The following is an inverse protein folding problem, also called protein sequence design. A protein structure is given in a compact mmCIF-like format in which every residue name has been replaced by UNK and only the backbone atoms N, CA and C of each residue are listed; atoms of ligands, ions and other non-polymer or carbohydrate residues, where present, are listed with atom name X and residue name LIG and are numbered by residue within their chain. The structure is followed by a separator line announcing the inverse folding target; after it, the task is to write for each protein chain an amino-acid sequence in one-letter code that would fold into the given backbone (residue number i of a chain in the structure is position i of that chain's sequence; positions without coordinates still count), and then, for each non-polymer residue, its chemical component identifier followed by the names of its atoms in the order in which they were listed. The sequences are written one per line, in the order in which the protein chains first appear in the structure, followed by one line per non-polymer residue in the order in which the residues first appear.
data_IF_633551544981
#
_entry.id   IF_633551544981
#
_cell.length_a   1.000
_cell.length_b   1.000
_cell.length_c   1.000
_cell.angle_alpha   90.00
_cell.angle_beta   90.00
_cell.angle_gamma   90.00
#
_symmetry.space_group_name_H-M   'P 1'
#
loop_
_entity.id
_entity.type
_entity.pdbx_description
1 polymer ?
#
# COMPACT_ATOMS: atom_id res chain seq x y z
N UNK A 1 5.22 1.49 -13.39
CA UNK A 1 5.26 -0.03 -13.10
C UNK A 1 4.39 0.03 -11.76
N UNK A 2 3.08 -0.29 -12.74
CA UNK A 2 2.28 -0.39 -11.72
C UNK A 2 1.96 -1.56 -11.19
N UNK A 3 1.90 -1.27 -9.82
CA UNK A 3 1.99 -2.46 -8.60
C UNK A 3 0.64 -2.57 -8.10
N UNK A 4 0.18 -1.31 -8.45
CA UNK A 4 -1.47 -1.60 -7.85
C UNK A 4 -2.15 -1.02 -9.17
N UNK A 5 -3.35 -2.37 -9.19
CA UNK A 5 -3.93 -2.16 -10.39
C UNK A 5 -5.44 -1.30 -10.15
N UNK A 6 -6.15 -0.94 -8.90
CA UNK A 6 -7.25 -0.48 -9.02
C UNK A 6 -6.80 0.95 -7.16
N UNK A 7 -7.56 1.39 -7.10
CA UNK A 7 -7.75 1.99 -5.19
C UNK A 7 -9.00 2.41 -5.02
N UNK A 8 -9.51 2.22 -3.66
CA UNK A 8 -11.03 2.87 -3.65
C UNK A 8 -10.85 3.57 -2.33
N UNK A 9 -11.81 4.72 -2.29
CA UNK A 9 -11.34 5.60 -0.65
C UNK A 9 -12.91 4.89 0.01
N UNK A 10 -13.16 4.66 1.19
CA UNK A 10 -14.18 4.38 1.65
C UNK A 10 -14.05 4.99 3.27
N UNK A 11 -14.96 5.63 3.78
CA UNK A 11 -15.14 6.24 5.22
C UNK A 11 -15.57 4.74 6.54
N UNK A 12 -14.94 4.17 7.02
CA UNK A 12 -14.86 2.88 7.72
C UNK A 12 -14.69 3.14 8.85
N UNK A 13 -15.52 2.96 9.81
CA UNK A 13 -15.37 3.16 11.57
C UNK A 13 -15.28 4.88 11.88
N UNK A 14 -15.57 5.52 10.75
CA UNK A 14 -15.49 6.54 11.10
C UNK A 14 -14.14 7.81 10.71
N UNK A 15 -13.23 6.83 10.16
CA UNK A 15 -11.84 6.81 9.67
C UNK A 15 -12.11 6.63 8.18
N UNK A 16 -11.31 7.78 7.62
CA UNK A 16 -10.90 7.67 5.61
C UNK A 16 -10.30 6.22 5.97
N UNK A 17 -10.40 5.18 4.97
CA UNK A 17 -9.58 4.29 4.13
C UNK A 17 -9.02 3.90 3.09
N UNK A 18 -8.07 4.32 2.30
CA UNK A 18 -7.39 3.94 1.09
C UNK A 18 -7.45 2.09 0.81
N UNK A 19 -8.37 2.03 0.09
CA UNK A 19 -8.16 0.38 -0.17
C UNK A 19 -7.24 0.50 -1.34
N UNK A 20 -6.09 -0.33 -1.57
CA UNK A 20 -5.10 -0.96 -2.39
C UNK A 20 -5.40 -2.23 -3.11
N UNK A 21 -5.62 -2.18 -4.36
CA UNK A 21 -5.94 -3.97 -4.48
C UNK A 21 -4.01 -4.07 -5.80
N UNK A 22 -3.71 -4.87 -4.90
CA UNK A 22 -2.53 -5.32 -6.04
C UNK A 22 -2.64 -6.61 -6.71
N UNK A 23 -1.65 -5.62 -7.98
CA UNK A 23 -1.38 -6.42 -9.52
C UNK A 23 -0.72 -7.95 -8.67
N UNK A 24 -1.38 -9.19 -8.97
CA UNK A 24 -1.09 -10.36 -9.11
C UNK A 24 -0.36 -11.12 -10.30
N UNK A 25 -0.59 -10.41 -11.51
CA UNK A 25 -0.17 -10.89 -12.54
C UNK A 25 1.66 -10.59 -12.62
N UNK A 26 1.93 -9.51 -11.83
CA UNK A 26 3.62 -9.69 -12.01
C UNK A 26 4.12 -10.69 -11.53
N UNK A 27 4.76 -11.64 -12.07
CA UNK A 27 6.14 -12.20 -12.04
C UNK A 27 7.11 -12.17 -11.05
N UNK A 28 7.43 -10.61 -10.34
CA UNK A 28 7.83 -10.25 -9.25
C UNK A 28 7.18 -10.75 -8.09
N UNK A 29 6.00 -10.85 -7.56
CA UNK A 29 5.16 -10.92 -6.64
C UNK A 29 4.83 -12.56 -6.61
N UNK A 30 4.98 -12.98 -7.68
CA UNK A 30 4.90 -14.73 -7.78
C UNK A 30 6.03 -15.21 -7.31
N UNK A 31 7.33 -14.41 -7.21
CA UNK A 31 8.24 -15.10 -6.97
C UNK A 31 8.73 -14.53 -5.67
N UNK A 32 8.29 -13.39 -5.21
CA UNK A 32 8.57 -12.82 -3.82
C UNK A 32 7.33 -13.74 -2.37
N UNK A 33 6.31 -13.93 -3.08
CA UNK A 33 5.52 -15.01 -1.94
C UNK A 33 6.06 -15.92 -1.72
N UNK A 34 6.93 -16.70 -2.90
CA UNK A 34 7.09 -18.17 -2.84
C UNK A 34 9.06 -18.26 -2.26
N UNK A 35 9.96 -17.84 -2.51
CA UNK A 35 11.57 -18.01 -2.15
C UNK A 35 11.73 -16.53 -1.49
N UNK A 36 12.59 -16.93 -0.24
CA UNK A 36 14.12 -16.07 0.13
C UNK A 36 14.99 -15.58 -1.19
N UNK A 37 14.64 -14.21 -1.59
CA UNK A 37 15.96 -14.29 -2.46
C UNK A 37 16.28 -12.59 -1.90
N UNK A 38 17.60 -12.41 -1.87
CA UNK A 38 18.41 -11.50 -1.14
C UNK A 38 18.51 -10.14 -2.24
N UNK A 39 17.60 -9.99 -3.50
CA UNK A 39 17.57 -8.72 -4.32
C UNK A 39 16.16 -7.78 -4.23
N UNK A 40 16.48 -6.84 -3.40
CA UNK A 40 15.55 -5.50 -3.04
C UNK A 40 14.08 -6.58 -2.84
N UNK A 41 14.03 -6.47 -1.57
CA UNK A 41 12.40 -7.27 -0.58
C UNK A 41 11.98 -5.44 -0.79
N UNK A 42 10.64 -5.65 -1.62
CA UNK A 42 9.79 -4.55 -1.74
C UNK A 42 9.41 -4.16 -0.50
N UNK A 43 9.12 -3.47 0.07
CA UNK A 43 8.59 -2.79 1.08
C UNK A 43 7.18 -1.63 0.39
N UNK A 44 6.25 -3.06 0.60
CA UNK A 44 4.51 -2.69 0.24
C UNK A 44 4.15 -1.47 0.80
N UNK A 45 4.46 -1.30 1.89
CA UNK A 45 4.43 0.02 2.55
C UNK A 45 5.06 0.83 2.04
N UNK A 46 5.95 0.87 1.51
CA UNK A 46 6.52 2.23 1.13
C UNK A 46 5.92 2.31 -0.72
N UNK A 47 6.01 1.38 -1.11
CA UNK A 47 5.25 1.40 -2.58
C UNK A 47 3.75 2.17 -2.32
N UNK A 48 3.48 1.47 -1.69
CA UNK A 48 2.04 2.05 -1.22
C UNK A 48 1.47 3.68 -0.66
N UNK A 49 1.99 3.74 -0.06
CA UNK A 49 2.71 5.58 0.23
C UNK A 49 3.02 6.46 -0.81
N UNK A 50 3.80 5.80 -1.29
CA UNK A 50 4.59 6.28 -3.10
C UNK A 50 3.22 6.53 -3.50
N UNK A 51 2.52 5.93 -4.06
CA UNK A 51 1.66 5.70 -5.04
C UNK A 51 -0.01 6.19 -4.65
N UNK A 52 -0.14 6.65 -3.08
CA UNK A 52 -1.53 7.48 -2.78
C UNK A 52 -0.77 8.69 -3.20
N UNK A 53 0.95 9.14 -2.57
CA UNK A 53 1.04 9.77 -2.69
C UNK A 53 0.84 10.93 -4.19
N UNK A 54 1.21 10.06 -5.06
CA UNK A 54 1.48 10.23 -6.53
C UNK A 54 -0.32 10.79 -6.76
N UNK A 55 -1.06 10.04 -6.14
CA UNK A 55 -2.54 10.70 -6.57
C UNK A 55 -3.54 11.55 -5.64
N UNK A 56 -3.01 11.15 -4.16
CA UNK A 56 -3.51 11.99 -3.63
C UNK A 56 -2.38 13.05 -2.26
N UNK A 57 -1.46 13.55 -3.32
CA UNK A 57 -0.43 14.72 -2.63
C UNK A 57 -0.74 15.21 -1.20
N UNK A 58 -2.50 15.90 -0.95
CA UNK A 58 -2.61 16.47 -0.16
C UNK A 58 -3.68 15.21 0.94
N UNK A 59 -3.51 14.34 1.04
CA UNK A 59 -4.00 13.58 2.10
C UNK A 59 -3.42 12.96 3.27
N UNK A 60 -3.95 14.10 4.74
CA UNK A 60 -3.25 13.82 5.50
C UNK A 60 -3.31 12.53 6.59
N UNK A 61 -4.33 11.93 6.33
CA UNK A 61 -4.19 10.61 7.60
C UNK A 61 -5.58 10.26 6.64
N UNK A 62 -5.21 9.13 6.45
CA UNK A 62 -6.00 7.68 6.25
C UNK A 62 -5.56 6.38 6.73
N UNK A 63 -6.30 4.95 6.73
CA UNK A 63 -5.72 3.90 6.90
C UNK A 63 -5.60 3.70 5.73
N UNK A 64 -4.37 2.39 5.43
CA UNK A 64 -4.20 2.05 4.18
C UNK A 64 -4.47 0.22 4.13
N UNK A 65 -5.30 0.06 3.48
CA UNK A 65 -5.86 -1.46 3.43
C UNK A 65 -5.18 -1.86 1.85
N UNK A 66 -4.10 -2.73 2.06
CA UNK A 66 -3.35 -3.60 0.29
C UNK A 66 -4.45 -4.59 0.55
N UNK A 67 -5.01 -5.17 -0.16
CA UNK A 67 -5.96 -6.13 -0.77
C UNK A 67 -5.09 -7.07 -2.17
N UNK A 68 -5.39 -8.11 -1.95
CA UNK A 68 -5.70 -9.15 -3.67
C UNK A 68 -6.63 -9.96 -3.53
N UNK A 69 -7.51 -9.27 -4.73
CA UNK A 69 -8.80 -10.03 -4.35
C UNK A 69 -9.44 -8.98 -3.31
N UNK A 70 -9.86 -10.53 -2.53
CA UNK A 70 -10.73 -10.34 -1.14
C UNK A 70 -9.77 -10.40 0.17
N UNK A 71 -8.53 -11.04 0.01
CA UNK A 71 -7.50 -11.47 0.97
C UNK A 71 -6.90 -9.63 1.41
N UNK A 72 -6.84 -9.12 2.29
CA UNK A 72 -6.34 -8.53 3.35
C UNK A 72 -4.80 -8.86 3.47
N UNK A 73 -3.72 -8.31 2.35
CA UNK A 73 -2.59 -8.66 2.85
C UNK A 73 -1.39 -7.80 4.20
N UNK A 74 -1.79 -6.49 3.90
CA UNK A 74 -1.27 -5.39 4.77
C UNK A 74 -2.29 -4.47 5.16
N UNK A 75 -2.50 -3.85 6.17
CA UNK A 75 -3.02 -2.26 6.85
C UNK A 75 -2.33 -1.97 7.83
N UNK A 76 -2.13 -0.58 7.64
CA UNK A 76 -1.29 0.38 8.33
C UNK A 76 -1.75 2.46 7.94
N UNK A 77 -1.47 2.61 8.93
CA UNK A 77 -1.94 4.42 8.66
C UNK A 77 -0.85 4.86 8.07
N UNK A 78 -1.72 5.88 6.94
CA UNK A 78 -1.03 6.31 6.19
C UNK A 78 -0.59 7.85 6.77
N UNK A 79 0.18 8.50 7.65
CA UNK A 79 0.41 9.47 8.39
C UNK A 79 1.39 10.45 7.74
N UNK A 80 1.01 11.71 7.36
CA UNK A 80 2.58 12.86 6.63
C UNK A 80 3.41 12.64 7.85
N UNK A 81 4.20 11.70 8.19
CA UNK A 81 5.57 11.82 9.00
C UNK A 81 6.03 13.44 9.44
N UNK A 82 5.24 13.75 10.67
CA UNK A 82 6.01 15.11 11.45
C UNK A 82 7.20 14.35 12.21
N UNK A 83 8.31 14.30 11.63
CA UNK A 83 9.75 13.43 12.25
C UNK A 83 10.06 14.59 12.78
N UNK A 84 9.28 14.46 14.58
CA UNK A 84 10.01 15.34 15.70
C UNK A 84 10.68 14.32 16.01
N UNK A 85 11.91 13.86 15.55
CA UNK A 85 12.99 13.78 16.83
C UNK A 85 13.38 14.53 17.67
N UNK A 86 13.62 14.68 18.61
CA UNK A 86 14.31 16.28 19.38
C UNK A 86 16.28 15.86 19.19
#
# INVERSE_FOLDING_TARGET
MDLFQSYEIKQMDGEMTVILDLNMAKEEFSTEFGLQTKSKQINLEKEAEKYIRSIFPKLKIAKVHIMVDTILISSFPLQKNKSYRK
#
